data_IF_829894195686
#
_entry.id   IF_829894195686
#
_cell.length_a   1.000
_cell.length_b   1.000
_cell.length_c   1.000
_cell.angle_alpha   90.00
_cell.angle_beta   90.00
_cell.angle_gamma   90.00
#
_symmetry.space_group_name_H-M   'P 1'
#
loop_
_entity.id
_entity.type
_entity.pdbx_description
1 polymer ?
#
# COMPACT_ATOMS: atom_id res chain seq x y z
N UNK A 1 -36.13 -26.29 -9.71
CA UNK A 1 -37.47 -26.56 -9.80
C UNK A 1 -38.18 -25.79 -10.92
N UNK A 2 -38.34 -26.34 -11.83
CA UNK A 2 -39.20 -26.10 -12.90
C UNK A 2 -40.04 -24.77 -13.30
N UNK A 3 -39.84 -24.22 -14.39
CA UNK A 3 -40.88 -23.50 -15.47
C UNK A 3 -41.03 -24.05 -16.81
N UNK A 4 -42.12 -24.52 -16.93
CA UNK A 4 -41.85 -25.05 -18.55
C UNK A 4 -42.01 -24.01 -20.02
N UNK A 5 -41.27 -24.65 -20.62
CA UNK A 5 -41.76 -24.09 -22.17
C UNK A 5 -42.88 -24.65 -22.74
N UNK A 6 -43.43 -23.65 -23.23
CA UNK A 6 -44.73 -24.49 -24.34
C UNK A 6 -43.89 -24.41 -25.55
N UNK A 7 -44.63 -25.63 -25.92
CA UNK A 7 -44.15 -25.89 -27.74
C UNK A 7 -45.24 -25.09 -28.45
N UNK A 8 -44.30 -24.98 -29.33
CA UNK A 8 -45.22 -24.30 -31.01
C UNK A 8 -44.14 -24.97 -31.79
N UNK A 9 -45.10 -25.85 -32.87
CA UNK A 9 -44.39 -26.09 -33.97
C UNK A 9 -43.81 -25.35 -35.09
N UNK A 10 -42.72 -26.10 -35.82
CA UNK A 10 -42.21 -26.28 -37.16
C UNK A 10 -41.70 -25.21 -37.87
N UNK A 11 -40.99 -24.25 -37.91
CA UNK A 11 -39.81 -24.23 -39.02
C UNK A 11 -39.11 -23.07 -38.66
N UNK A 12 -38.04 -23.07 -39.07
CA UNK A 12 -36.36 -22.26 -38.51
C UNK A 12 -36.95 -21.96 -37.56
N UNK A 13 -35.58 -22.19 -36.25
CA UNK A 13 -35.04 -22.01 -35.30
C UNK A 13 -33.85 -20.75 -35.50
N UNK A 14 -34.06 -19.66 -35.88
CA UNK A 14 -33.34 -18.62 -35.51
C UNK A 14 -33.43 -18.46 -33.96
N UNK A 15 -32.11 -18.72 -33.63
CA UNK A 15 -31.42 -18.37 -32.12
C UNK A 15 -31.31 -16.56 -32.54
N UNK A 16 -31.97 -15.41 -32.42
CA UNK A 16 -31.90 -14.53 -32.31
C UNK A 16 -31.22 -14.25 -30.60
N UNK A 17 -29.98 -14.54 -31.28
CA UNK A 17 -28.52 -14.16 -29.45
C UNK A 17 -29.25 -12.71 -28.98
N UNK A 18 -29.97 -12.85 -28.69
CA UNK A 18 -30.14 -11.04 -27.40
C UNK A 18 -28.66 -10.92 -27.32
N UNK A 19 -28.44 -9.85 -27.68
CA UNK A 19 -27.10 -8.97 -27.34
C UNK A 19 -27.62 -7.95 -26.71
N UNK A 20 -27.68 -8.91 -25.12
CA UNK A 20 -28.22 -7.82 -24.37
C UNK A 20 -26.88 -7.01 -23.77
N UNK A 21 -26.95 -5.84 -24.93
CA UNK A 21 -26.32 -4.58 -24.03
C UNK A 21 -26.65 -4.25 -22.83
N UNK A 22 -25.66 -5.07 -21.89
CA UNK A 22 -25.51 -4.74 -20.60
C UNK A 22 -24.19 -4.04 -20.74
N UNK A 23 -24.47 -2.62 -21.35
CA UNK A 23 -23.87 -1.61 -20.53
C UNK A 23 -23.69 -1.38 -19.03
N UNK A 24 -22.84 -2.26 -18.40
CA UNK A 24 -22.63 -2.30 -17.03
C UNK A 24 -20.91 -2.32 -17.24
N UNK A 25 -20.63 -0.67 -16.74
CA UNK A 25 -19.28 -0.36 -16.69
C UNK A 25 -18.74 -1.31 -15.64
N UNK A 26 -17.70 -2.63 -15.72
CA UNK A 26 -17.32 -3.58 -14.78
C UNK A 26 -16.65 -2.61 -13.77
N UNK A 27 -17.03 -2.96 -12.31
CA UNK A 27 -16.54 -2.51 -11.31
C UNK A 27 -15.45 -2.59 -11.77
N UNK A 28 -14.36 -1.38 -11.16
CA UNK A 28 -12.89 -1.26 -11.96
C UNK A 28 -11.81 -1.96 -11.24
N UNK A 29 -11.38 -3.37 -11.97
CA UNK A 29 -10.11 -3.96 -12.24
C UNK A 29 -9.22 -3.35 -11.06
N UNK A 30 -9.49 -3.09 -9.75
CA UNK A 30 -8.43 -2.45 -8.63
C UNK A 30 -7.18 -3.16 -9.23
N UNK A 31 -5.93 -2.54 -9.30
CA UNK A 31 -4.91 -2.64 -8.91
C UNK A 31 -4.65 -3.52 -7.97
N UNK A 32 -3.73 -4.43 -7.96
CA UNK A 32 -2.86 -5.23 -6.71
C UNK A 32 -2.17 -4.30 -5.65
N UNK A 33 -1.74 -3.01 -6.86
CA UNK A 33 -1.41 -1.97 -5.30
C UNK A 33 -2.51 -1.33 -4.21
N UNK A 34 -3.87 -1.07 -4.99
CA UNK A 34 -4.77 -0.09 -4.86
C UNK A 34 -5.30 -1.17 -3.66
N UNK A 35 -5.64 -3.00 -4.03
CA UNK A 35 -6.25 -3.44 -3.01
C UNK A 35 -5.03 -3.95 -1.50
N UNK A 36 -3.87 -3.78 -2.14
CA UNK A 36 -2.81 -3.52 -0.52
C UNK A 36 -3.22 -2.47 0.16
N UNK A 37 -3.02 -1.25 -0.63
CA UNK A 37 -3.15 0.29 0.05
C UNK A 37 -4.31 0.22 0.86
N UNK A 38 -5.82 -0.79 0.65
CA UNK A 38 -6.91 -0.58 1.19
C UNK A 38 -7.21 -1.59 2.36
N UNK A 39 -6.03 -2.56 2.52
CA UNK A 39 -5.72 -3.75 2.89
C UNK A 39 -5.76 -3.22 4.00
N UNK A 40 -4.43 -2.71 4.51
CA UNK A 40 -3.34 -1.68 5.33
C UNK A 40 -4.16 -1.01 5.99
N UNK A 41 -4.80 0.14 5.20
CA UNK A 41 -5.60 0.91 5.69
C UNK A 41 -6.70 0.36 6.84
N UNK A 42 -7.26 -0.21 6.01
CA UNK A 42 -8.72 -1.12 7.15
C UNK A 42 -7.90 -2.19 8.27
N UNK A 43 -6.55 -2.18 8.31
CA UNK A 43 -5.87 -2.55 9.42
C UNK A 43 -5.04 -2.00 9.73
N UNK A 44 -4.73 -0.46 10.10
CA UNK A 44 -5.04 0.33 10.73
C UNK A 44 -6.26 0.59 11.66
N UNK A 45 -7.36 0.78 10.88
CA UNK A 45 -8.63 1.27 11.72
C UNK A 45 -9.13 0.38 12.58
N UNK A 46 -8.78 -1.14 12.49
CA UNK A 46 -8.67 -1.85 13.73
C UNK A 46 -8.29 -1.54 14.93
N UNK A 47 -7.24 -0.93 14.56
CA UNK A 47 -6.37 -0.52 16.51
C UNK A 47 -7.15 0.78 16.77
N UNK A 48 -7.68 0.33 17.73
CA UNK A 48 -8.48 1.35 18.66
C UNK A 48 -7.61 2.34 19.27
N UNK A 49 -8.50 3.84 18.82
CA UNK A 49 -7.90 4.70 19.35
C UNK A 49 -7.01 5.39 17.93
N UNK A 50 -6.79 4.74 17.22
CA UNK A 50 -5.72 4.78 15.73
C UNK A 50 -6.49 5.96 14.43
N UNK A 51 -6.17 7.06 14.64
CA UNK A 51 -6.83 7.59 13.36
C UNK A 51 -5.13 7.95 12.23
N UNK A 52 -5.70 7.50 11.26
CA UNK A 52 -5.05 7.61 9.46
C UNK A 52 -4.95 9.92 9.67
N UNK A 53 -4.20 10.10 10.04
CA UNK A 53 -4.27 11.67 9.64
C UNK A 53 -3.83 12.13 8.17
N UNK A 54 -3.10 11.11 7.86
CA UNK A 54 -2.08 11.15 6.21
C UNK A 54 -1.64 10.04 5.87
N UNK A 55 -2.32 9.64 4.46
CA UNK A 55 -1.82 8.14 3.80
C UNK A 55 -1.17 9.12 2.23
N UNK A 56 0.54 9.17 2.47
CA UNK A 56 -0.01 10.27 1.30
C UNK A 56 1.60 9.32 0.21
N UNK A 57 1.59 9.38 -1.06
CA UNK A 57 2.78 8.54 -2.36
C UNK A 57 3.48 10.09 -1.67
N UNK A 58 5.36 9.56 -1.70
CA UNK A 58 6.03 10.63 -2.52
C UNK A 58 7.13 10.08 -2.80
N UNK A 59 7.90 10.85 -3.80
CA UNK A 59 9.10 10.78 -4.44
C UNK A 59 10.27 11.06 -3.76
N UNK A 60 11.40 9.97 -3.25
CA UNK A 60 12.18 10.15 -2.56
C UNK A 60 13.81 10.00 -3.26
N UNK A 61 13.59 10.31 -4.84
CA UNK A 61 14.52 10.28 -5.98
C UNK A 61 15.54 11.72 -5.21
N UNK A 62 15.18 12.67 -4.78
CA UNK A 62 16.24 13.60 -4.23
C UNK A 62 16.52 13.65 -2.53
N UNK A 63 16.29 12.44 -2.06
CA UNK A 63 16.52 12.37 -0.96
C UNK A 63 17.49 10.95 -0.64
N UNK A 64 17.73 10.31 -1.65
CA UNK A 64 18.32 9.20 -1.80
C UNK A 64 19.24 9.23 -3.38
N UNK A 65 20.68 9.05 -3.23
CA UNK A 65 20.93 8.78 -4.74
C UNK A 65 21.52 7.13 -4.78
N UNK A 66 21.32 6.53 -4.18
CA UNK A 66 21.57 5.39 -4.19
C UNK A 66 19.97 3.91 -4.14
N UNK A 67 19.10 4.61 -4.18
CA UNK A 67 17.68 4.07 -4.09
C UNK A 67 17.38 3.32 -5.41
N UNK A 68 16.49 2.24 -5.03
CA UNK A 68 16.15 1.45 -6.14
C UNK A 68 15.17 2.26 -7.28
N UNK A 69 16.11 2.26 -8.36
CA UNK A 69 15.54 3.60 -9.50
C UNK A 69 14.49 3.05 -9.99
N UNK A 70 14.08 1.96 -10.30
CA UNK A 70 12.58 1.34 -10.79
C UNK A 70 11.37 1.73 -9.77
N UNK A 71 11.59 2.17 -8.49
CA UNK A 71 11.06 2.12 -7.55
C UNK A 71 11.09 3.27 -6.56
N UNK A 72 10.53 4.80 -7.65
CA UNK A 72 11.14 5.72 -6.47
C UNK A 72 9.87 6.65 -5.46
N UNK A 73 8.58 5.70 -5.63
CA UNK A 73 7.85 5.85 -4.83
C UNK A 73 8.13 5.67 -3.21
N UNK A 74 7.67 6.22 -2.55
CA UNK A 74 7.15 6.12 -0.65
C UNK A 74 5.92 6.33 -0.34
N UNK A 75 5.48 5.26 0.42
CA UNK A 75 4.13 5.76 1.32
C UNK A 75 4.52 6.65 2.34
N UNK A 76 3.94 7.63 2.66
CA UNK A 76 4.09 8.19 4.26
C UNK A 76 2.58 8.24 5.14
N UNK A 77 2.71 7.38 5.66
CA UNK A 77 1.15 7.13 6.80
C UNK A 77 1.67 7.98 8.12
N UNK A 78 1.15 9.04 8.42
CA UNK A 78 0.53 9.68 9.90
C UNK A 78 -0.34 9.41 10.24
N UNK A 79 -0.21 9.04 11.41
CA UNK A 79 -1.36 8.76 12.61
C UNK A 79 -1.39 9.34 13.54
N UNK A 80 -2.41 9.63 14.02
CA UNK A 80 -3.12 10.19 15.00
C UNK A 80 -3.57 9.26 16.52
N UNK A 81 -3.24 9.44 17.74
CA UNK A 81 -4.02 8.66 18.80
C UNK A 81 -2.86 7.89 19.76
N UNK A 82 -3.50 7.46 20.47
CA UNK A 82 -1.97 6.70 21.88
C UNK A 82 -1.77 5.44 20.97
N UNK A 83 -2.66 4.50 20.54
CA UNK A 83 -2.01 3.36 19.91
C UNK A 83 -0.62 3.41 18.99
N UNK A 84 -0.36 4.75 18.56
CA UNK A 84 0.34 4.90 17.30
C UNK A 84 1.73 4.81 17.94
N UNK A 85 2.18 5.18 19.00
CA UNK A 85 3.57 4.40 19.87
C UNK A 85 3.41 2.91 19.80
N UNK A 86 2.52 1.95 20.06
CA UNK A 86 2.63 0.66 20.08
C UNK A 86 2.68 0.49 18.85
N UNK A 87 1.92 0.52 18.23
CA UNK A 87 2.26 0.26 16.42
C UNK A 87 3.86 0.40 16.01
N UNK A 88 4.40 1.75 16.61
CA UNK A 88 5.66 2.20 15.97
C UNK A 88 6.41 1.09 16.76
N UNK A 89 6.62 0.66 18.43
CA UNK A 89 7.15 -0.17 18.87
C UNK A 89 6.81 -1.77 18.88
N UNK A 90 5.97 -2.09 17.42
CA UNK A 90 5.79 -3.56 16.90
C UNK A 90 6.41 -2.95 15.17
N UNK A 91 7.61 -4.23 15.36
CA UNK A 91 8.55 -4.40 14.24
C UNK A 91 7.56 -5.13 13.56
N UNK A 92 7.33 -6.43 13.72
CA UNK A 92 6.39 -7.41 12.90
C UNK A 92 5.35 -6.88 11.69
N UNK A 93 4.60 -6.11 13.12
CA UNK A 93 3.26 -5.62 12.74
C UNK A 93 3.78 -4.40 11.26
N UNK A 94 4.46 -3.51 11.95
CA UNK A 94 5.26 -2.72 10.66
C UNK A 94 5.78 -3.34 9.95
N UNK A 95 6.61 -4.11 9.79
CA UNK A 95 7.18 -5.22 8.45
C UNK A 95 5.91 -5.89 7.31
N UNK A 96 5.04 -6.66 8.49
CA UNK A 96 4.23 -7.26 7.47
C UNK A 96 4.03 -5.74 6.83
N UNK A 97 2.98 -4.59 6.97
CA UNK A 97 2.26 -3.78 6.24
C UNK A 97 3.07 -3.46 5.51
N UNK A 98 4.43 -2.88 5.35
CA UNK A 98 5.35 -2.11 4.67
C UNK A 98 5.51 -3.04 3.52
N UNK A 99 6.01 -4.59 3.95
CA UNK A 99 5.90 -5.38 2.85
C UNK A 99 4.72 -5.53 1.78
N UNK A 100 3.60 -5.39 2.73
CA UNK A 100 2.44 -5.97 1.83
C UNK A 100 1.89 -4.65 0.63
N UNK A 101 2.18 -3.63 1.32
CA UNK A 101 2.09 -2.53 0.06
C UNK A 101 3.36 -2.41 -0.61
N UNK A 102 5.13 -2.62 -0.81
CA UNK A 102 6.16 -2.76 -1.39
C UNK A 102 5.53 -4.15 -2.05
N UNK A 103 5.62 -5.18 -1.93
CA UNK A 103 5.33 -6.32 -2.91
C UNK A 103 4.07 -6.16 -3.92
N UNK A 104 3.16 -5.13 -3.31
CA UNK A 104 1.63 -4.96 -4.32
C UNK A 104 1.91 -4.04 -5.49
N UNK A 105 2.92 -2.82 -4.31
CA UNK A 105 2.83 -1.83 -5.60
C UNK A 105 4.47 -2.04 -6.29
N UNK A 106 4.45 -1.84 -7.49
CA UNK A 106 5.38 -1.90 -7.80
C UNK A 106 6.94 -0.83 -8.52
N UNK A 107 6.37 -0.20 -8.12
CA UNK A 107 6.91 1.66 -8.03
C UNK A 107 6.99 2.17 -6.76
N UNK A 108 7.14 1.34 -5.56
CA UNK A 108 7.54 1.42 -4.22
C UNK A 108 8.52 1.18 -3.49
N UNK A 109 9.19 1.50 -2.89
CA UNK A 109 10.68 1.10 -2.38
C UNK A 109 10.55 1.21 -1.23
N UNK A 110 10.22 1.86 -0.40
CA UNK A 110 9.62 2.30 1.02
C UNK A 110 8.35 2.74 2.05
N UNK A 111 7.94 2.56 3.04
CA UNK A 111 7.22 2.71 4.06
C UNK A 111 7.52 3.46 5.17
N UNK A 112 6.68 5.08 5.57
CA UNK A 112 7.29 5.40 6.51
C UNK A 112 5.95 5.27 7.58
N UNK A 113 5.91 4.80 9.06
CA UNK A 113 4.59 5.18 9.80
C UNK A 113 5.52 6.05 10.52
N UNK A 114 4.12 7.18 10.97
CA UNK A 114 4.95 8.47 12.12
C UNK A 114 3.67 8.55 13.21
N UNK A 115 3.74 9.65 13.87
CA UNK A 115 2.88 9.92 14.76
C UNK A 115 3.05 11.39 14.35
N UNK A 116 1.59 12.05 14.07
CA UNK A 116 1.39 13.16 13.09
C UNK A 116 1.81 14.44 13.63
N UNK A 117 2.18 15.17 13.04
CA UNK A 117 2.65 16.70 14.01
C UNK A 117 3.82 16.16 14.90
N UNK A 118 4.41 15.09 14.43
CA UNK A 118 5.80 15.48 15.63
C UNK A 118 6.81 14.48 14.44
N UNK A 119 8.17 14.53 14.56
CA UNK A 119 9.19 13.80 13.99
C UNK A 119 9.16 12.50 13.88
N UNK A 120 8.65 11.97 15.28
CA UNK A 120 8.66 10.63 15.89
C UNK A 120 7.96 9.50 14.29
N UNK A 121 8.53 9.06 14.02
CA UNK A 121 8.62 7.80 12.87
C UNK A 121 9.44 6.54 12.76
N UNK A 122 8.89 5.65 11.63
CA UNK A 122 9.51 4.60 11.51
C UNK A 122 9.82 4.95 10.11
N UNK A 123 11.02 4.60 9.12
CA UNK A 123 11.11 4.03 7.63
C UNK A 123 11.52 2.37 7.74
N UNK A 124 10.75 2.03 6.54
CA UNK A 124 11.01 0.45 6.50
C UNK A 124 10.88 0.67 4.89
N UNK A 125 11.81 -0.27 4.29
CA UNK A 125 12.19 -0.15 2.36
C UNK A 125 12.78 -1.41 2.50
N UNK A 126 12.65 -2.04 1.01
CA UNK A 126 13.17 -2.68 0.19
C UNK A 126 14.76 -2.89 0.12
N UNK A 127 14.90 -3.58 0.71
CA UNK A 127 17.07 -3.75 0.56
C UNK A 127 17.44 -4.53 -0.48
N UNK A 128 18.69 -4.30 -1.24
CA UNK A 128 19.09 -5.06 -2.00
C UNK A 128 18.88 -6.85 -2.20
N UNK A 129 18.53 -7.73 -1.37
CA UNK A 129 18.41 -8.90 -0.99
C UNK A 129 16.98 -9.26 -1.15
N UNK A 130 16.28 -7.82 -1.08
CA UNK A 130 14.94 -8.01 -1.57
C UNK A 130 13.75 -8.38 -0.40
N UNK A 131 14.28 -8.47 0.59
CA UNK A 131 13.92 -8.37 2.05
C UNK A 131 13.26 -6.85 2.33
N UNK A 132 12.00 -6.75 3.13
CA UNK A 132 11.47 -5.30 3.64
C UNK A 132 12.46 -4.93 5.01
N UNK A 133 13.17 -4.39 5.43
CA UNK A 133 13.78 -3.65 6.97
C UNK A 133 13.49 -2.38 7.29
N UNK A 134 13.80 -2.57 8.22
CA UNK A 134 13.64 -1.05 8.83
C UNK A 134 14.91 0.05 8.65
N UNK A 135 14.91 1.18 8.25
CA UNK A 135 16.15 1.83 8.20
C UNK A 135 17.00 2.03 8.79
N UNK A 136 18.36 2.28 9.27
CA UNK A 136 19.30 2.38 10.39
C UNK A 136 18.89 3.98 10.62
N UNK A 137 19.09 4.40 11.53
CA UNK A 137 18.78 5.40 12.60
C UNK A 137 20.13 6.39 12.68
N UNK A 138 19.92 7.24 11.84
CA UNK A 138 21.24 8.03 11.92
C UNK A 138 21.32 8.76 13.35
N UNK A 139 22.30 9.10 14.27
CA UNK A 139 22.19 10.13 15.19
C UNK A 139 22.71 11.66 14.69
N UNK A 140 22.06 12.39 15.21
CA UNK A 140 22.87 13.90 14.81
C UNK A 140 24.03 13.51 15.26
N UNK A 141 25.31 14.15 13.77
CA UNK A 141 26.16 13.92 13.68
C UNK A 141 27.38 13.12 13.16
N UNK A 142 26.31 11.94 13.12
CA UNK A 142 26.52 10.18 12.07
C UNK A 142 26.71 10.94 11.02
N UNK A 143 26.09 12.14 10.47
CA UNK A 143 25.21 12.52 8.76
C UNK A 143 26.35 13.17 8.64
N UNK A 144 26.74 12.43 7.80
CA UNK A 144 27.85 13.48 6.78
C UNK A 144 27.67 13.37 5.13
N UNK A 145 27.38 14.16 4.07
CA UNK A 145 26.78 13.71 3.20
C UNK A 145 25.35 13.30 2.32
N UNK A 146 25.18 12.76 1.32
CA UNK A 146 24.00 12.04 0.95
C UNK A 146 23.48 11.37 1.89
N UNK A 147 22.10 10.76 2.21
CA UNK A 147 21.60 9.56 2.70
C UNK A 147 22.13 8.23 2.07
N UNK A 148 22.56 7.65 2.33
CA UNK A 148 22.68 6.04 1.51
C UNK A 148 21.39 5.01 1.98
N UNK A 149 20.70 4.29 1.28
CA UNK A 149 19.57 3.36 1.04
C UNK A 149 19.82 2.64 2.02
N UNK A 150 18.82 2.94 2.94
CA UNK A 150 18.68 2.07 4.35
C UNK A 150 18.99 2.79 5.12
N UNK A 151 19.21 4.13 5.42
CA UNK A 151 19.77 5.04 5.95
C UNK A 151 18.27 6.03 6.79
N UNK A 152 18.08 6.82 7.32
CA UNK A 152 17.56 7.89 7.83
C UNK A 152 18.57 8.40 8.88
N UNK A 153 17.76 9.81 9.00
CA UNK A 153 17.94 10.64 9.92
C UNK A 153 16.78 10.21 10.86
N UNK A 154 17.51 10.08 12.29
CA UNK A 154 16.90 10.70 13.58
C UNK A 154 16.18 11.88 14.18
N UNK A 155 15.35 12.11 14.20
CA UNK A 155 14.88 13.43 14.69
C UNK A 155 14.44 13.44 16.24
#
# INVERSE_FOLDING_TARGET
MLSLCGLLTFNSVTCQAYVEDTGRVNAATSSSCQVALQAVRAKLKELPNLEIASFAKRDISKAYSDYPKERPDRYSIDMRGNQVVNLLNSPQLMTTLATQIIDNCKTVSSVSFGLANTDYGVLLGLMPNGTVQKFECLEPGQARGELVWGRTYCF
#
